data_IF_710341850572
#
_entry.id   IF_710341850572
#
_cell.length_a   1.000
_cell.length_b   1.000
_cell.length_c   1.000
_cell.angle_alpha   90.00
_cell.angle_beta   90.00
_cell.angle_gamma   90.00
#
_symmetry.space_group_name_H-M   'P 1'
#
loop_
_entity.id
_entity.type
_entity.pdbx_description
1 polymer ?
#
# COMPACT_ATOMS: atom_id res chain seq x y z
N UNK A 1 12.87 -8.18 18.65
CA UNK A 1 14.33 -8.52 19.25
C UNK A 1 15.24 -8.83 18.26
N UNK A 2 15.91 -8.15 17.33
CA UNK A 2 16.85 -8.28 16.67
C UNK A 2 17.44 -6.55 15.62
N UNK A 3 18.39 -5.84 16.36
CA UNK A 3 18.80 -4.76 16.07
C UNK A 3 20.15 -5.67 15.51
N UNK A 4 20.25 -5.24 14.13
CA UNK A 4 21.81 -4.98 13.07
C UNK A 4 22.23 -3.70 12.79
N UNK A 5 23.02 -3.31 13.58
CA UNK A 5 24.15 -2.25 13.60
C UNK A 5 25.16 -2.34 12.40
N UNK A 6 24.68 -2.01 10.97
CA UNK A 6 25.41 -1.62 10.29
C UNK A 6 27.02 -0.68 10.38
N UNK A 7 28.19 -1.84 10.89
CA UNK A 7 29.00 -1.07 10.86
C UNK A 7 30.11 -0.55 9.74
N UNK A 8 29.63 0.45 9.19
CA UNK A 8 30.41 0.94 7.79
C UNK A 8 31.67 1.41 8.34
N UNK A 9 32.87 0.55 8.08
CA UNK A 9 34.09 1.31 7.58
C UNK A 9 34.19 2.30 6.89
N UNK A 10 33.90 3.73 7.49
CA UNK A 10 34.12 4.89 6.59
C UNK A 10 36.12 5.10 6.59
N UNK A 11 36.40 5.82 5.74
CA UNK A 11 37.99 6.24 5.60
C UNK A 11 38.10 7.11 6.58
N UNK A 12 39.63 7.68 6.83
CA UNK A 12 39.35 8.31 8.02
C UNK A 12 38.86 9.56 7.77
N UNK A 13 39.37 10.47 6.21
CA UNK A 13 38.86 11.98 6.42
C UNK A 13 37.52 11.58 6.20
N UNK A 14 36.64 10.77 6.34
CA UNK A 14 35.15 10.83 5.95
C UNK A 14 34.63 11.20 7.82
N UNK A 15 35.23 10.62 8.53
CA UNK A 15 35.31 10.71 9.94
C UNK A 15 35.33 12.00 10.42
N UNK A 16 36.55 12.80 9.90
CA UNK A 16 37.36 13.83 10.26
C UNK A 16 36.86 14.83 9.87
N UNK A 17 35.80 14.83 8.32
CA UNK A 17 34.68 15.54 8.32
C UNK A 17 33.49 15.47 8.76
N UNK A 18 32.98 14.45 9.37
CA UNK A 18 31.56 14.44 10.13
C UNK A 18 32.21 15.46 11.21
N UNK A 19 33.16 14.91 12.30
CA UNK A 19 33.05 16.07 13.17
C UNK A 19 33.77 17.07 13.40
N UNK A 20 33.85 17.72 11.55
CA UNK A 20 34.69 19.18 11.87
C UNK A 20 35.74 19.79 11.54
N UNK A 21 36.64 18.80 12.09
CA UNK A 21 38.08 18.97 11.84
C UNK A 21 38.71 18.67 10.95
N UNK A 22 38.47 19.38 9.64
CA UNK A 22 38.86 19.50 8.14
C UNK A 22 40.01 21.10 8.30
N UNK A 23 41.24 21.20 8.57
CA UNK A 23 41.59 22.63 8.07
C UNK A 23 40.87 23.21 6.93
N UNK A 24 40.88 24.52 7.01
CA UNK A 24 40.54 25.80 5.25
C UNK A 24 41.50 24.86 4.68
N UNK A 25 42.40 25.17 4.18
CA UNK A 25 43.24 24.71 3.48
C UNK A 25 42.69 23.25 3.04
N UNK A 26 42.45 21.96 3.85
CA UNK A 26 41.53 20.29 2.98
C UNK A 26 40.13 21.00 2.94
N UNK A 27 39.72 21.87 3.00
CA UNK A 27 38.07 22.25 2.91
C UNK A 27 38.39 23.14 1.27
N UNK A 28 39.30 23.59 1.06
CA UNK A 28 39.42 24.17 -0.52
C UNK A 28 40.64 24.02 -0.94
N UNK A 29 40.20 23.51 -2.03
CA UNK A 29 41.13 22.88 -3.09
C UNK A 29 40.34 22.88 -4.05
N UNK A 30 40.15 23.98 -4.37
CA UNK A 30 39.09 23.87 -5.85
C UNK A 30 40.22 23.92 -7.18
N UNK A 31 40.88 22.42 -7.15
CA UNK A 31 41.76 21.90 -8.50
C UNK A 31 40.84 22.20 -9.75
N UNK A 32 41.21 23.18 -10.60
CA UNK A 32 40.36 23.11 -11.93
C UNK A 32 40.37 21.64 -12.25
N UNK A 33 39.55 21.08 -12.41
CA UNK A 33 38.99 20.07 -12.57
C UNK A 33 39.34 19.74 -15.05
N UNK A 34 40.57 19.51 -15.33
CA UNK A 34 40.62 19.99 -16.89
C UNK A 34 39.84 18.80 -17.07
N UNK A 35 38.41 19.01 -17.89
CA UNK A 35 37.71 17.94 -18.71
C UNK A 35 38.32 17.77 -19.54
N UNK A 36 37.91 16.50 -20.50
CA UNK A 36 37.80 15.66 -21.85
C UNK A 36 37.67 16.83 -22.95
N UNK A 37 38.70 17.14 -24.01
CA UNK A 37 39.01 18.16 -25.31
C UNK A 37 38.72 16.43 -25.95
N UNK A 38 37.58 17.17 -26.77
CA UNK A 38 37.36 16.40 -28.17
C UNK A 38 38.19 16.39 -29.29
N UNK A 39 39.24 17.18 -29.18
CA UNK A 39 40.22 17.62 -30.04
C UNK A 39 41.45 17.04 -29.97
N UNK A 40 41.57 16.23 -28.92
CA UNK A 40 42.38 14.88 -28.29
C UNK A 40 41.99 14.08 -29.69
N UNK A 41 41.09 13.63 -29.78
CA UNK A 41 40.90 12.66 -30.62
C UNK A 41 41.00 13.11 -31.94
N UNK A 42 41.93 14.21 -32.71
CA UNK A 42 42.21 14.15 -33.32
C UNK A 42 43.90 14.27 -33.54
N UNK A 43 44.48 14.46 -32.57
CA UNK A 43 45.87 14.88 -32.15
C UNK A 43 46.70 13.67 -32.29
N UNK A 44 47.64 12.81 -33.01
CA UNK A 44 47.95 12.03 -33.59
C UNK A 44 48.75 11.01 -32.52
N UNK A 45 49.20 11.85 -31.38
CA UNK A 45 49.76 11.21 -30.20
C UNK A 45 48.44 10.29 -29.32
N UNK A 46 47.08 10.92 -29.25
CA UNK A 46 45.93 10.34 -28.48
C UNK A 46 44.66 9.44 -29.56
N UNK A 47 45.07 10.14 -30.89
CA UNK A 47 44.14 9.55 -31.53
C UNK A 47 44.29 7.90 -31.97
N UNK A 48 43.42 6.78 -31.81
CA UNK A 48 43.05 5.40 -31.92
C UNK A 48 42.87 5.02 -30.54
N UNK A 49 43.39 5.07 -29.49
CA UNK A 49 43.55 4.36 -28.32
C UNK A 49 42.90 5.62 -27.01
N UNK A 50 42.85 6.43 -27.26
CA UNK A 50 41.70 7.40 -26.10
C UNK A 50 40.05 7.65 -26.32
N UNK A 51 39.47 7.17 -25.53
CA UNK A 51 38.67 7.16 -25.20
C UNK A 51 37.70 8.48 -24.22
N UNK A 52 36.58 9.25 -24.27
CA UNK A 52 35.67 9.96 -23.43
C UNK A 52 35.11 9.20 -22.70
N UNK A 53 34.18 9.05 -21.64
CA UNK A 53 33.63 8.30 -20.62
C UNK A 53 32.25 9.50 -20.46
N UNK A 54 30.84 9.26 -21.07
CA UNK A 54 29.37 9.92 -21.46
C UNK A 54 29.54 10.32 -19.77
N UNK A 55 29.55 9.45 -18.70
CA UNK A 55 28.97 9.54 -17.65
C UNK A 55 30.21 10.63 -16.42
N UNK A 56 31.01 10.52 -16.81
CA UNK A 56 32.38 11.21 -16.45
C UNK A 56 32.91 11.81 -17.28
N UNK A 57 32.85 13.46 -17.02
CA UNK A 57 33.91 14.27 -18.12
C UNK A 57 35.05 14.52 -17.78
N UNK A 58 35.58 13.99 -16.82
CA UNK A 58 36.48 14.81 -15.98
C UNK A 58 38.04 13.05 -15.69
N UNK A 59 37.49 12.38 -17.50
CA UNK A 59 37.91 10.62 -16.47
C UNK A 59 38.57 10.31 -18.38
N UNK A 60 39.42 9.75 -18.53
CA UNK A 60 39.13 8.90 -20.01
C UNK A 60 39.73 7.74 -19.89
N UNK A 61 39.28 6.72 -20.80
CA UNK A 61 39.69 5.44 -20.59
C UNK A 61 40.69 5.29 -21.83
N UNK A 62 41.92 4.64 -22.05
CA UNK A 62 42.38 3.91 -23.01
C UNK A 62 41.49 2.75 -23.21
N UNK A 63 41.70 2.56 -24.84
CA UNK A 63 41.07 1.11 -25.04
C UNK A 63 42.11 -0.17 -25.57
N UNK A 64 43.39 0.64 -25.61
CA UNK A 64 44.14 -0.61 -25.60
C UNK A 64 44.42 -1.13 -23.85
N UNK A 65 44.33 -0.46 -23.38
CA UNK A 65 44.83 -0.88 -21.58
C UNK A 65 43.84 -1.07 -20.91
N UNK A 66 42.48 -0.82 -21.42
CA UNK A 66 41.38 -1.02 -21.00
C UNK A 66 41.46 0.15 -19.24
N UNK A 67 42.19 0.79 -19.04
CA UNK A 67 42.66 1.68 -17.97
C UNK A 67 41.69 3.17 -17.92
N UNK A 68 41.11 3.69 -16.79
CA UNK A 68 40.46 4.63 -16.55
C UNK A 68 41.78 5.43 -16.24
N UNK A 69 41.78 6.82 -16.35
CA UNK A 69 42.66 7.87 -16.02
C UNK A 69 42.01 9.37 -16.10
N UNK A 70 42.51 10.35 -15.05
CA UNK A 70 41.95 11.83 -14.93
C UNK A 70 42.34 12.54 -16.60
N UNK A 71 41.35 12.99 -16.50
CA UNK A 71 41.85 14.09 -17.61
C UNK A 71 42.80 15.87 -18.43
N UNK A 72 44.27 15.04 -16.88
CA UNK A 72 45.07 15.77 -17.48
C UNK A 72 45.89 15.61 -18.28
N UNK A 73 46.21 16.50 -18.88
CA UNK A 73 47.41 16.02 -20.21
C UNK A 73 48.53 15.45 -19.60
N UNK A 74 48.86 15.61 -18.74
CA UNK A 74 50.35 14.69 -18.18
C UNK A 74 50.19 13.72 -17.48
N UNK A 75 49.04 13.15 -16.92
CA UNK A 75 48.27 12.10 -17.13
C UNK A 75 47.98 10.91 -18.03
N UNK A 76 47.52 11.56 -19.30
CA UNK A 76 47.25 10.94 -20.54
C UNK A 76 48.99 10.64 -21.35
N UNK A 77 49.71 11.61 -21.37
CA UNK A 77 51.13 11.83 -22.13
C UNK A 77 51.92 10.41 -21.18
N UNK A 78 51.80 10.53 -19.67
CA UNK A 78 52.55 9.52 -18.95
C UNK A 78 52.09 8.11 -19.03
N UNK A 79 50.44 7.72 -19.10
CA UNK A 79 50.27 6.78 -19.62
C UNK A 79 50.75 5.93 -20.71
N UNK A 80 50.53 7.39 -21.85
CA UNK A 80 51.10 6.91 -23.28
C UNK A 80 52.26 6.33 -23.78
N UNK A 81 53.50 7.22 -22.27
CA UNK A 81 54.80 6.34 -22.25
C UNK A 81 55.11 5.16 -20.94
N UNK A 82 53.97 4.89 -21.09
CA UNK A 82 53.78 3.41 -20.32
C UNK A 82 54.39 2.06 -20.86
N UNK A 83 54.89 1.19 -20.11
CA UNK A 83 55.79 0.28 -20.61
C UNK A 83 54.47 -0.70 -20.78
N UNK A 84 53.30 -0.99 -20.37
CA UNK A 84 52.32 -1.47 -20.06
C UNK A 84 51.51 -1.07 -21.70
N UNK A 85 50.96 0.30 -22.03
CA UNK A 85 50.85 0.89 -23.01
C UNK A 85 51.29 0.64 -23.96
N UNK A 86 52.84 0.67 -24.29
CA UNK A 86 53.44 0.36 -25.19
C UNK A 86 53.34 -1.13 -25.92
N UNK A 87 53.63 -2.20 -24.58
CA UNK A 87 53.31 -3.15 -25.16
C UNK A 87 52.00 -3.69 -25.58
N UNK A 88 50.96 -3.05 -24.93
CA UNK A 88 49.40 -3.24 -25.19
C UNK A 88 48.64 -2.88 -26.54
N UNK A 89 48.82 -1.31 -26.88
CA UNK A 89 49.26 -0.71 -28.33
C UNK A 89 50.03 -1.39 -29.39
N UNK A 90 51.15 -1.95 -29.22
CA UNK A 90 52.16 -2.93 -30.18
C UNK A 90 51.01 -4.21 -30.73
N UNK A 91 50.37 -4.93 -29.73
CA UNK A 91 49.52 -5.82 -29.96
C UNK A 91 48.38 -5.65 -30.82
N UNK A 92 47.80 -4.24 -30.74
CA UNK A 92 46.68 -3.99 -31.62
C UNK A 92 46.92 -3.32 -32.40
N UNK A 93 48.01 -2.58 -32.90
CA UNK A 93 48.75 -2.65 -34.22
C UNK A 93 49.22 -4.13 -35.20
N UNK A 94 48.80 -5.00 -34.84
CA UNK A 94 48.88 -6.66 -35.14
C UNK A 94 47.46 -6.99 -35.58
N UNK A 95 46.36 -6.16 -35.24
CA UNK A 95 44.90 -6.89 -35.17
C UNK A 95 44.37 -5.29 -35.85
N UNK A 96 44.41 -5.80 -37.06
CA UNK A 96 43.44 -4.97 -37.96
C UNK A 96 41.73 -5.19 -37.71
N UNK A 97 41.10 -3.86 -37.45
CA UNK A 97 39.92 -3.94 -37.57
C UNK A 97 39.22 -5.15 -36.77
N UNK A 98 38.79 -5.12 -35.33
CA UNK A 98 38.08 -6.14 -34.63
C UNK A 98 36.72 -5.36 -34.79
N UNK A 99 36.16 -5.53 -35.81
CA UNK A 99 34.53 -4.98 -35.73
C UNK A 99 33.65 -5.43 -34.74
N UNK A 100 33.66 -5.12 -33.55
CA UNK A 100 33.10 -5.61 -32.13
C UNK A 100 31.67 -5.42 -32.78
N UNK A 101 31.10 -6.47 -33.46
CA UNK A 101 30.25 -6.95 -33.87
C UNK A 101 29.23 -8.22 -32.63
N UNK A 102 28.43 -7.74 -31.64
CA UNK A 102 28.33 -8.65 -30.78
C UNK A 102 27.57 -9.76 -31.71
N UNK A 103 27.88 -11.52 -31.59
CA UNK A 103 26.97 -11.98 -32.36
C UNK A 103 25.84 -12.24 -31.89
N UNK A 104 24.86 -11.61 -32.98
CA UNK A 104 23.54 -11.47 -32.96
C UNK A 104 22.62 -13.11 -32.17
N UNK A 105 23.57 -13.57 -32.18
CA UNK A 105 23.32 -15.27 -31.02
C UNK A 105 23.29 -15.09 -29.62
N UNK A 106 24.16 -14.16 -29.04
CA UNK A 106 24.60 -13.94 -27.64
C UNK A 106 23.76 -12.78 -27.62
N UNK A 107 23.41 -11.75 -28.13
CA UNK A 107 22.52 -10.65 -28.14
C UNK A 107 21.07 -11.57 -27.82
N UNK A 108 20.42 -12.49 -28.75
CA UNK A 108 19.16 -12.97 -28.62
C UNK A 108 19.14 -13.36 -27.49
N UNK A 109 19.87 -14.24 -27.17
CA UNK A 109 19.87 -15.34 -26.10
C UNK A 109 19.92 -14.01 -24.08
N UNK A 110 20.91 -13.20 -24.61
CA UNK A 110 20.78 -12.17 -23.49
C UNK A 110 19.82 -11.56 -23.33
N UNK A 111 18.55 -11.37 -24.48
CA UNK A 111 17.48 -10.50 -24.20
C UNK A 111 16.60 -11.52 -23.72
N UNK A 112 16.75 -13.09 -24.45
CA UNK A 112 15.64 -13.71 -23.91
C UNK A 112 15.99 -14.20 -22.17
N UNK A 113 17.36 -14.10 -21.52
CA UNK A 113 17.19 -14.44 -20.07
C UNK A 113 16.25 -12.87 -19.07
N UNK A 114 16.74 -11.87 -20.13
CA UNK A 114 16.36 -10.78 -19.18
C UNK A 114 14.89 -10.89 -19.14
N UNK A 115 14.15 -11.13 -20.49
CA UNK A 115 12.34 -11.13 -20.74
C UNK A 115 11.73 -12.78 -19.39
N UNK A 116 12.81 -13.24 -19.76
CA UNK A 116 12.62 -14.19 -18.60
C UNK A 116 12.51 -13.61 -17.41
N UNK A 117 13.68 -13.12 -16.80
CA UNK A 117 13.76 -12.17 -15.53
C UNK A 117 12.49 -11.54 -15.07
N UNK A 118 12.33 -10.96 -16.36
CA UNK A 118 11.44 -9.42 -16.28
C UNK A 118 9.84 -10.21 -16.32
N UNK A 119 9.40 -11.24 -16.78
CA UNK A 119 8.25 -12.04 -16.29
C UNK A 119 8.02 -12.51 -15.29
N UNK A 120 9.19 -13.05 -14.86
CA UNK A 120 9.60 -13.65 -13.08
C UNK A 120 9.11 -12.74 -12.53
N UNK A 121 9.64 -11.46 -12.42
CA UNK A 121 9.61 -10.41 -11.67
C UNK A 121 8.18 -9.86 -11.59
N UNK A 122 7.35 -9.76 -13.05
CA UNK A 122 6.08 -9.28 -12.92
C UNK A 122 5.29 -10.45 -12.21
N UNK A 123 5.16 -11.83 -12.08
CA UNK A 123 4.66 -13.04 -12.05
C UNK A 123 4.72 -12.53 -10.09
N UNK A 124 5.43 -12.66 -9.62
CA UNK A 124 5.92 -12.13 -7.85
C UNK A 124 5.12 -10.71 -8.02
N UNK A 125 5.47 -9.90 -8.65
CA UNK A 125 4.25 -8.70 -8.77
C UNK A 125 2.60 -8.72 -8.56
N UNK A 126 2.18 -9.55 -10.02
CA UNK A 126 0.84 -9.90 -9.86
C UNK A 126 0.55 -10.74 -9.02
N UNK A 127 0.88 -11.64 -8.02
CA UNK A 127 0.37 -12.57 -6.94
C UNK A 127 0.53 -12.51 -5.81
N UNK A 128 0.82 -10.99 -5.83
CA UNK A 128 1.78 -10.40 -4.23
C UNK A 128 2.49 -11.73 -3.47
N UNK A 129 3.65 -12.46 -4.53
CA UNK A 129 4.50 -13.44 -3.40
C UNK A 129 5.55 -12.59 -2.98
N UNK A 130 5.85 -12.84 -1.93
CA UNK A 130 7.13 -12.80 -0.67
C UNK A 130 8.20 -12.64 -1.91
N UNK A 131 9.08 -11.55 -1.78
CA UNK A 131 10.27 -11.25 -2.78
C UNK A 131 11.48 -11.97 -1.94
N UNK A 132 10.85 -12.67 -0.87
CA UNK A 132 12.33 -14.29 -0.46
C UNK A 132 12.03 -15.22 -1.11
N UNK A 133 10.65 -15.91 -1.61
CA UNK A 133 10.22 -16.89 -2.64
C UNK A 133 10.94 -16.60 -3.78
N UNK A 134 11.26 -15.57 -4.14
CA UNK A 134 12.17 -15.28 -5.31
C UNK A 134 13.55 -16.20 -5.54
N UNK A 135 14.28 -16.22 -4.59
CA UNK A 135 15.43 -17.21 -4.43
C UNK A 135 15.20 -18.27 -4.42
N UNK A 136 14.33 -18.87 -4.08
CA UNK A 136 14.28 -20.51 -4.77
C UNK A 136 13.43 -20.50 -6.26
N UNK A 137 12.03 -19.43 -6.29
CA UNK A 137 11.84 -19.89 -7.42
C UNK A 137 12.64 -19.46 -9.07
N UNK A 138 13.45 -18.68 -8.34
CA UNK A 138 14.28 -18.41 -10.33
C UNK A 138 15.13 -19.83 -9.85
N UNK A 139 15.08 -20.75 -9.73
CA UNK A 139 16.46 -21.75 -9.67
C UNK A 139 15.76 -22.79 -10.56
N UNK A 140 14.06 -23.12 -10.42
CA UNK A 140 13.20 -24.31 -10.74
C UNK A 140 13.31 -24.43 -11.72
N UNK A 141 13.47 -23.30 -13.15
CA UNK A 141 13.40 -23.08 -14.22
C UNK A 141 14.55 -24.33 -15.07
N UNK A 142 16.22 -24.29 -13.96
CA UNK A 142 16.63 -24.50 -14.26
C UNK A 142 16.87 -26.08 -13.98
N UNK A 143 16.26 -26.48 -13.09
CA UNK A 143 16.07 -28.19 -12.32
C UNK A 143 15.11 -28.53 -13.64
N UNK A 144 13.76 -27.83 -13.43
CA UNK A 144 12.75 -28.76 -14.75
C UNK A 144 13.58 -28.73 -15.98
N UNK A 145 14.19 -27.61 -16.47
CA UNK A 145 14.52 -26.95 -17.76
C UNK A 145 16.07 -27.72 -17.92
N UNK A 146 16.66 -28.82 -17.78
CA UNK A 146 18.01 -28.74 -17.65
C UNK A 146 18.51 -28.46 -18.51
N UNK A 147 17.99 -28.82 -19.74
CA UNK A 147 18.76 -29.05 -21.02
C UNK A 147 18.48 -27.49 -21.90
N UNK A 148 17.47 -26.56 -21.53
CA UNK A 148 17.32 -25.09 -21.85
C UNK A 148 18.63 -23.84 -21.50
N UNK A 149 19.48 -23.26 -22.01
CA UNK A 149 20.71 -22.28 -21.82
C UNK A 149 20.31 -21.37 -21.49
N UNK A 150 18.29 -21.32 -21.66
CA UNK A 150 18.40 -19.47 -20.69
C UNK A 150 18.09 -19.73 -19.42
N UNK A 151 17.19 -21.29 -19.33
CA UNK A 151 17.02 -21.48 -17.84
C UNK A 151 18.42 -21.72 -16.79
N UNK A 152 19.11 -22.07 -17.25
CA UNK A 152 20.94 -22.09 -16.68
C UNK A 152 21.53 -20.45 -16.11
N UNK A 153 20.87 -19.12 -17.35
CA UNK A 153 21.55 -18.28 -16.94
C UNK A 153 20.25 -16.99 -16.16
N UNK A 154 19.17 -17.79 -15.70
CA UNK A 154 18.50 -16.94 -15.29
C UNK A 154 19.37 -16.39 -13.72
N UNK A 155 19.80 -15.40 -13.57
CA UNK A 155 19.96 -14.96 -12.22
C UNK A 155 18.95 -13.82 -11.56
N UNK A 156 17.83 -14.32 -11.16
CA UNK A 156 17.11 -13.29 -10.56
C UNK A 156 16.80 -13.38 -9.14
N UNK A 157 17.46 -12.77 -7.99
CA UNK A 157 17.05 -13.14 -6.39
C UNK A 157 16.24 -11.59 -6.18
N UNK A 158 16.07 -11.44 -4.79
CA UNK A 158 15.44 -10.63 -4.15
C UNK A 158 15.54 -9.46 -4.77
N UNK A 159 17.17 -8.67 -4.47
CA UNK A 159 17.59 -7.19 -4.79
C UNK A 159 17.28 -7.39 -6.04
N UNK A 160 17.83 -7.90 -7.44
CA UNK A 160 17.36 -7.28 -8.44
C UNK A 160 15.80 -7.80 -9.02
N UNK A 161 15.23 -8.44 -8.52
CA UNK A 161 13.75 -8.75 -8.20
C UNK A 161 12.72 -7.20 -8.02
N UNK A 162 13.17 -6.67 -6.87
CA UNK A 162 12.41 -5.34 -6.85
C UNK A 162 12.77 -4.50 -7.48
N UNK A 163 14.59 -4.02 -7.75
CA UNK A 163 14.99 -3.13 -9.17
C UNK A 163 14.02 -3.59 -9.63
N UNK A 164 13.81 -4.44 -10.36
CA UNK A 164 13.16 -4.96 -11.90
C UNK A 164 11.55 -4.29 -11.69
N UNK A 165 11.20 -4.60 -10.68
CA UNK A 165 9.98 -4.04 -10.09
C UNK A 165 10.04 -2.70 -9.86
N UNK A 166 10.13 -2.28 -9.12
CA UNK A 166 10.28 -0.33 -8.81
C UNK A 166 10.86 0.09 -10.19
N UNK A 167 11.71 -0.09 -10.69
CA UNK A 167 12.67 0.63 -11.78
C UNK A 167 12.09 0.49 -13.45
N UNK A 168 11.32 -0.60 -13.64
CA UNK A 168 10.87 -1.12 -14.85
C UNK A 168 9.53 -1.12 -15.06
N UNK A 169 9.40 -2.04 -13.87
CA UNK A 169 7.62 -2.51 -14.35
C UNK A 169 7.16 -1.17 -14.03
N UNK A 170 6.88 -0.90 -12.95
CA UNK A 170 6.38 0.48 -12.44
C UNK A 170 6.92 1.47 -12.76
N UNK A 171 7.36 1.70 -13.51
CA UNK A 171 7.78 3.19 -14.28
C UNK A 171 6.81 3.03 -15.62
N UNK A 172 6.86 1.86 -16.52
CA UNK A 172 5.92 1.63 -17.64
C UNK A 172 4.53 1.55 -17.11
N UNK A 173 3.92 0.93 -15.89
CA UNK A 173 2.66 1.01 -15.75
C UNK A 173 2.59 2.57 -15.54
N UNK A 174 2.75 3.34 -14.73
CA UNK A 174 3.05 4.48 -14.42
C UNK A 174 2.83 5.66 -15.92
N UNK A 175 3.79 5.37 -16.16
CA UNK A 175 3.77 5.77 -18.10
C UNK A 175 2.89 5.44 -19.06
N UNK A 176 2.02 4.38 -18.90
CA UNK A 176 1.01 4.01 -19.41
C UNK A 176 -0.37 4.73 -18.85
N UNK A 177 -0.62 4.85 -17.67
CA UNK A 177 -1.85 5.37 -16.97
C UNK A 177 -1.73 6.67 -17.42
N UNK A 178 -0.31 7.69 -17.21
CA UNK A 178 -0.21 9.07 -17.99
C UNK A 178 -0.85 8.86 -18.90
N UNK A 179 -0.24 8.23 -19.86
CA UNK A 179 -0.27 8.64 -21.01
C UNK A 179 -1.97 8.43 -21.58
N UNK A 180 -2.38 7.46 -20.85
CA UNK A 180 -3.99 7.83 -21.21
C UNK A 180 -5.11 8.56 -20.79
N UNK A 181 -4.25 9.59 -19.46
CA UNK A 181 -5.29 10.45 -18.85
C UNK A 181 -4.86 11.31 -19.36
N UNK A 182 -3.28 11.64 -19.87
CA UNK A 182 -2.86 12.72 -20.36
C UNK A 182 -4.15 13.92 -20.94
N UNK A 183 -4.61 14.04 -22.12
CA UNK A 183 -5.95 14.46 -22.53
C UNK A 183 -7.28 14.66 -22.53
N UNK A 184 -7.37 13.51 -21.19
CA UNK A 184 -8.54 12.57 -20.64
C UNK A 184 -9.26 13.50 -19.59
N UNK A 185 -10.32 13.99 -19.14
CA UNK A 185 -10.67 13.78 -18.15
C UNK A 185 -11.04 13.25 -16.95
N UNK A 186 -10.74 13.06 -15.69
CA UNK A 186 -10.27 12.34 -14.87
C UNK A 186 -10.99 12.12 -13.24
N UNK A 187 -11.50 11.32 -12.59
CA UNK A 187 -11.81 12.28 -11.27
C UNK A 187 -10.50 10.99 -10.33
N UNK A 188 -10.31 11.85 -9.37
CA UNK A 188 -9.28 11.55 -7.90
C UNK A 188 -9.87 10.83 -6.86
N UNK A 189 -9.28 9.83 -6.24
CA UNK A 189 -9.83 9.77 -5.05
C UNK A 189 -8.46 9.72 -4.26
N UNK A 190 -8.64 9.95 -3.06
CA UNK A 190 -7.31 10.24 -2.07
C UNK A 190 -7.80 9.61 -1.00
N UNK A 191 -6.84 9.05 -0.67
CA UNK A 191 -6.72 8.74 0.98
C UNK A 191 -5.81 8.31 1.57
N UNK A 192 -5.42 8.44 3.44
CA UNK A 192 -4.47 7.98 4.07
C UNK A 192 -3.88 6.69 4.45
N UNK A 193 -3.16 6.02 4.46
CA UNK A 193 -3.17 5.10 4.65
C UNK A 193 -1.83 4.96 5.64
N UNK A 194 -1.70 4.09 6.79
CA UNK A 194 -0.45 3.92 7.38
C UNK A 194 0.47 2.53 6.50
N UNK A 195 1.68 2.45 6.64
CA UNK A 195 2.10 1.37 6.41
C UNK A 195 3.03 0.60 7.28
N UNK A 196 3.52 -0.91 7.38
CA UNK A 196 3.89 -1.61 8.24
C UNK A 196 5.10 -1.27 8.76
N UNK A 197 5.54 -0.19 8.35
CA UNK A 197 6.48 0.68 9.32
C UNK A 197 6.17 1.98 10.38
N UNK A 198 4.82 2.23 9.63
CA UNK A 198 4.01 3.21 10.43
C UNK A 198 4.12 4.40 9.62
N UNK A 199 4.86 4.57 8.88
CA UNK A 199 4.97 5.79 7.91
C UNK A 199 3.37 6.38 7.26
N UNK A 200 3.13 7.46 7.80
CA UNK A 200 2.00 7.78 6.48
C UNK A 200 2.23 7.87 5.46
N UNK A 201 0.94 7.31 4.86
CA UNK A 201 1.16 7.77 3.15
C UNK A 201 -0.19 7.97 2.29
N UNK A 202 -0.33 9.21 1.47
CA UNK A 202 -1.29 9.56 0.89
C UNK A 202 -1.37 8.48 -0.43
N UNK A 203 -2.49 8.00 -0.66
CA UNK A 203 -2.63 7.31 -2.22
C UNK A 203 -3.53 8.38 -3.05
N UNK A 204 -2.75 8.45 -3.99
CA UNK A 204 -3.74 9.32 -5.13
C UNK A 204 -3.90 8.06 -6.12
N UNK A 205 -5.59 7.63 -6.20
CA UNK A 205 -5.93 7.32 -7.44
C UNK A 205 -7.16 8.00 -8.56
N UNK A 206 -6.68 7.38 -9.94
CA UNK A 206 -7.17 8.08 -10.26
C UNK A 206 -8.78 6.67 -10.88
N UNK A 207 -9.77 7.61 -11.28
CA UNK A 207 -10.59 6.81 -12.52
C UNK A 207 -11.31 7.83 -13.69
N UNK A 208 -11.06 7.21 -14.55
CA UNK A 208 -11.59 7.75 -15.93
C UNK A 208 -11.85 6.46 -16.70
N UNK A 209 -12.01 6.69 -18.17
CA UNK A 209 -12.69 6.22 -18.92
C UNK A 209 -12.15 5.99 -20.24
N UNK A 210 -11.59 4.81 -20.65
CA UNK A 210 -10.96 4.25 -21.32
C UNK A 210 -11.56 2.84 -22.41
N UNK A 211 -11.60 3.14 -23.48
CA UNK A 211 -12.27 2.00 -24.40
C UNK A 211 -13.93 1.76 -23.79
N UNK A 212 -14.43 2.72 -23.58
CA UNK A 212 -15.89 2.45 -23.03
C UNK A 212 -16.35 1.31 -21.97
N UNK A 213 -15.06 1.62 -21.06
CA UNK A 213 -14.98 0.80 -19.31
C UNK A 213 -14.73 1.99 -18.94
N UNK A 214 -14.93 1.54 -17.32
CA UNK A 214 -14.72 2.43 -16.32
C UNK A 214 -13.15 1.73 -15.92
N UNK A 215 -12.23 2.49 -15.22
CA UNK A 215 -11.35 2.09 -14.97
C UNK A 215 -10.52 2.79 -13.85
N UNK A 216 -9.97 2.09 -12.46
CA UNK A 216 -9.29 2.49 -11.70
C UNK A 216 -8.22 1.87 -11.55
N UNK A 217 -7.04 3.26 -11.27
CA UNK A 217 -6.04 2.74 -11.24
C UNK A 217 -5.05 3.87 -9.83
N UNK A 218 -3.84 2.67 -9.24
CA UNK A 218 -3.59 4.19 -8.34
C UNK A 218 -2.29 4.45 -9.17
N UNK A 219 -2.17 5.60 -9.21
CA UNK A 219 -1.55 6.98 -9.68
C UNK A 219 -0.30 6.58 -9.18
N UNK A 220 -0.20 7.54 -7.72
CA UNK A 220 0.86 7.21 -6.98
C UNK A 220 0.76 6.93 -5.21
N UNK A 221 1.89 7.26 -4.70
CA UNK A 221 1.82 6.44 -3.06
C UNK A 221 2.77 7.53 -2.67
N UNK A 222 2.48 8.97 -1.72
CA UNK A 222 3.16 9.61 -1.47
C UNK A 222 3.82 9.67 -0.12
N UNK A 223 4.98 9.37 0.74
CA UNK A 223 4.75 9.44 2.19
C UNK A 223 4.98 11.05 2.67
N UNK A 224 4.13 10.96 3.76
CA UNK A 224 3.68 12.37 4.22
C UNK A 224 4.52 12.31 5.33
N UNK A 225 5.17 13.28 5.41
CA UNK A 225 6.33 12.94 6.57
C UNK A 225 5.48 14.54 7.49
N UNK A 226 5.86 14.35 8.83
CA UNK A 226 5.44 15.27 9.87
C UNK A 226 4.77 16.28 9.64
N UNK A 227 5.34 17.25 8.99
CA UNK A 227 5.57 18.31 8.29
C UNK A 227 4.18 18.54 7.81
N UNK A 228 4.20 18.01 6.67
CA UNK A 228 2.92 17.82 5.68
C UNK A 228 1.94 17.16 5.88
N UNK A 229 1.53 16.44 7.52
CA UNK A 229 -0.12 16.08 7.70
C UNK A 229 -1.28 16.87 7.38
N UNK A 230 -0.82 18.35 7.27
CA UNK A 230 -2.35 19.65 7.47
C UNK A 230 -2.79 19.22 5.90
N UNK A 231 -3.92 19.97 5.69
CA UNK A 231 -4.37 20.11 4.25
C UNK A 231 -3.62 20.69 3.29
N UNK A 232 -2.92 21.60 3.59
CA UNK A 232 -2.19 22.59 2.63
C UNK A 232 -0.76 21.57 2.27
N UNK A 233 -0.21 21.06 3.32
CA UNK A 233 0.65 19.91 3.26
C UNK A 233 0.57 18.59 2.35
N UNK A 234 -1.07 18.23 2.37
CA UNK A 234 -1.03 17.05 1.51
C UNK A 234 -1.76 17.56 0.26
N UNK A 235 -2.20 18.76 0.18
CA UNK A 235 -2.56 19.61 -1.41
C UNK A 235 -0.81 19.44 -1.81
N UNK A 236 0.00 20.01 -1.37
CA UNK A 236 1.23 20.26 -2.41
C UNK A 236 1.61 19.04 -2.81
N UNK A 237 1.46 17.69 -1.68
CA UNK A 237 2.23 16.62 -1.98
C UNK A 237 1.46 16.40 -3.32
N UNK A 238 0.42 16.43 -2.97
CA UNK A 238 -1.00 16.47 -4.29
C UNK A 238 -0.40 16.90 -5.75
N UNK A 239 -0.11 18.24 -5.90
CA UNK A 239 0.46 19.10 -6.52
C UNK A 239 1.88 18.43 -7.37
N UNK A 240 2.74 18.69 -6.24
CA UNK A 240 3.88 17.75 -6.49
C UNK A 240 3.98 16.46 -7.39
N UNK A 241 2.92 15.57 -7.38
CA UNK A 241 3.32 14.23 -7.94
C UNK A 241 2.17 14.66 -9.42
N UNK A 242 1.35 15.58 -9.48
CA UNK A 242 0.50 15.86 -10.50
C UNK A 242 1.63 16.89 -11.61
N UNK A 243 2.51 17.07 -11.13
CA UNK A 243 3.34 18.42 -11.81
C UNK A 243 4.45 17.39 -12.08
N UNK A 244 5.11 16.71 -11.28
CA UNK A 244 6.23 15.19 -11.91
C UNK A 244 5.36 14.54 -13.05
N UNK A 245 4.26 13.91 -13.08
CA UNK A 245 3.65 13.41 -13.79
C UNK A 245 3.23 13.96 -15.04
N UNK A 246 3.43 15.35 -14.94
CA UNK A 246 2.60 16.33 -15.98
C UNK A 246 1.29 16.65 -16.03
N UNK A 247 0.48 16.47 -15.30
CA UNK A 247 -0.58 15.90 -15.49
C UNK A 247 -1.44 17.54 -15.31
N UNK A 248 -2.35 17.89 -15.59
CA UNK A 248 -3.22 19.29 -14.88
C UNK A 248 -4.24 19.13 -14.18
N UNK A 249 -4.88 19.93 -13.00
CA UNK A 249 -5.61 19.60 -12.68
C UNK A 249 -6.82 20.25 -12.77
N UNK A 250 -6.36 21.00 -14.15
CA UNK A 250 -7.94 21.63 -15.19
C UNK A 250 -8.61 20.05 -15.85
N UNK A 251 -8.49 18.78 -15.89
CA UNK A 251 -8.24 17.77 -16.33
C UNK A 251 -9.29 16.47 -15.46
N UNK A 252 -9.26 17.06 -13.53
CA UNK A 252 -9.85 16.48 -12.86
C UNK A 252 -11.66 17.01 -12.72
N UNK A 253 -12.51 16.33 -12.94
CA UNK A 253 -13.61 16.58 -12.84
C UNK A 253 -14.14 15.65 -11.93
N UNK A 254 -13.81 15.06 -11.10
CA UNK A 254 -14.28 14.85 -9.61
C UNK A 254 -13.27 14.32 -8.31
N UNK A 255 -13.33 14.66 -7.36
CA UNK A 255 -12.90 14.55 -6.14
C UNK A 255 -13.69 13.61 -4.96
N UNK A 256 -13.00 12.47 -4.57
CA UNK A 256 -13.33 11.84 -3.58
C UNK A 256 -12.15 11.79 -2.50
N UNK A 257 -12.68 11.77 -0.89
CA UNK A 257 -11.58 11.52 -0.22
C UNK A 257 -12.59 10.95 1.38
N UNK A 258 -11.94 10.54 2.65
CA UNK A 258 -12.34 10.42 3.31
C UNK A 258 -13.30 12.10 4.10
N UNK A 259 -13.58 11.93 4.77
CA UNK A 259 -14.93 13.08 5.58
C UNK A 259 -14.20 14.01 6.41
N UNK A 260 -12.81 13.54 6.28
CA UNK A 260 -11.76 14.28 7.64
C UNK A 260 -12.05 15.74 7.39
N UNK A 261 -11.64 16.62 8.43
CA UNK A 261 -11.70 18.27 8.55
C UNK A 261 -10.50 18.68 7.09
N UNK A 262 -9.53 17.58 7.51
CA UNK A 262 -8.60 17.92 6.99
C UNK A 262 -8.52 18.10 4.90
N UNK A 263 -9.44 17.02 5.10
CA UNK A 263 -9.67 16.77 3.24
C UNK A 263 -10.81 17.33 2.53
N UNK A 264 -12.17 17.64 3.52
CA UNK A 264 -13.76 17.96 2.91
C UNK A 264 -13.91 18.73 3.91
N UNK A 265 -13.11 20.06 5.08
CA UNK A 265 -13.52 20.50 5.40
C UNK A 265 -14.11 22.29 4.72
N UNK A 266 -14.65 23.08 5.27
CA UNK A 266 -15.46 24.49 4.46
C UNK A 266 -14.40 25.29 4.41
N UNK A 267 -12.99 25.46 5.17
CA UNK A 267 -12.24 26.09 5.57
C UNK A 267 -10.76 25.26 5.28
N UNK A 268 -9.55 25.93 4.87
CA UNK A 268 -8.33 24.90 4.96
C UNK A 268 -8.36 23.78 4.70
N UNK A 269 -9.10 23.17 4.00
CA UNK A 269 -9.12 21.70 3.38
C UNK A 269 -8.60 21.56 2.46
N UNK A 270 -8.10 20.58 2.24
CA UNK A 270 -7.93 20.12 0.30
C UNK A 270 -8.14 20.00 -0.28
N UNK A 271 -9.53 19.84 -0.13
CA UNK A 271 -11.26 20.36 -1.03
C UNK A 271 -10.93 21.80 -1.53
N UNK A 272 -10.75 22.67 -0.21
CA UNK A 272 -10.80 23.95 -0.33
C UNK A 272 -9.54 24.61 -1.72
N UNK A 273 -8.16 24.01 -1.49
CA UNK A 273 -7.33 24.10 -2.44
C UNK A 273 -7.54 23.67 -3.35
N UNK A 274 -7.91 22.29 -3.79
CA UNK A 274 -8.17 21.97 -4.93
C UNK A 274 -9.07 22.45 -5.88
N UNK A 275 -10.26 23.52 -4.72
CA UNK A 275 -10.83 24.28 -5.60
C UNK A 275 -10.43 25.66 -6.63
N UNK A 276 -9.64 25.96 -5.57
CA UNK A 276 -9.12 27.39 -6.08
C UNK A 276 -8.36 26.99 -7.08
N UNK A 277 -7.82 25.32 -7.54
CA UNK A 277 -7.08 25.73 -8.60
C UNK A 277 -8.22 25.27 -10.02
N UNK A 278 -9.45 24.45 -9.55
CA UNK A 278 -10.00 24.28 -10.51
C UNK A 278 -11.24 24.15 -9.84
N UNK A 279 -12.47 25.32 -10.06
CA UNK A 279 -13.52 25.16 -9.81
C UNK A 279 -15.14 24.36 -10.67
N UNK A 280 -14.35 23.93 -11.55
CA UNK A 280 -15.56 22.68 -11.89
C UNK A 280 -14.89 21.11 -11.48
N UNK A 281 -14.68 21.26 -10.63
CA UNK A 281 -14.73 19.55 -9.91
C UNK A 281 -16.22 19.30 -8.83
N UNK A 282 -16.47 17.70 -9.54
CA UNK A 282 -17.93 17.84 -8.56
C UNK A 282 -17.02 17.09 -7.36
N UNK A 283 -17.29 17.10 -6.10
CA UNK A 283 -16.94 17.02 -4.62
C UNK A 283 -17.63 15.87 -3.72
N UNK A 284 -17.57 15.09 -3.90
CA UNK A 284 -18.13 13.88 -3.00
C UNK A 284 -17.05 13.27 -1.85
N UNK A 285 -18.14 12.97 -0.59
CA UNK A 285 -17.04 12.70 0.33
C UNK A 285 -17.28 11.43 0.66
N UNK A 286 -16.59 10.48 1.33
CA UNK A 286 -16.60 8.77 1.03
C UNK A 286 -18.25 8.75 1.99
N UNK A 287 -18.72 7.83 1.33
CA UNK A 287 -20.67 7.53 2.00
C UNK A 287 -20.17 6.11 2.80
N UNK A 288 -18.93 5.72 2.48
CA UNK A 288 -19.51 4.29 3.54
C UNK A 288 -18.44 4.76 5.01
N UNK A 289 -17.36 6.19 4.93
CA UNK A 289 -17.07 6.61 6.32
C UNK A 289 -17.81 7.35 6.90
N UNK A 290 -19.16 8.26 6.42
CA UNK A 290 -20.11 8.66 6.46
C UNK A 290 -21.24 7.55 7.18
N UNK A 291 -21.43 6.33 6.43
CA UNK A 291 -22.17 5.45 7.04
C UNK A 291 -21.45 4.86 8.08
N UNK A 292 -20.36 4.17 8.24
CA UNK A 292 -19.92 4.13 9.94
C UNK A 292 -19.77 4.89 10.72
N UNK A 293 -20.09 6.51 10.37
CA UNK A 293 -19.72 6.99 11.53
C UNK A 293 -21.60 7.51 12.15
N UNK A 294 -22.44 6.89 11.13
CA UNK A 294 -23.85 6.66 11.54
C UNK A 294 -24.13 5.42 12.51
N UNK A 295 -23.67 4.67 12.23
CA UNK A 295 -23.80 3.05 12.62
C UNK A 295 -22.92 3.09 14.34
N UNK A 296 -21.26 3.80 14.30
CA UNK A 296 -20.64 4.11 15.42
C UNK A 296 -21.74 5.48 16.24
N UNK A 297 -22.25 5.82 16.24
CA UNK A 297 -23.23 6.86 16.43
C UNK A 297 -24.49 6.60 17.17
N UNK A 298 -24.95 5.60 16.26
CA UNK A 298 -26.29 5.03 16.63
C UNK A 298 -25.93 3.85 17.83
N UNK A 299 -24.95 3.10 17.70
CA UNK A 299 -24.14 2.32 18.24
C UNK A 299 -23.84 2.95 19.92
N UNK A 300 -23.55 4.12 20.22
CA UNK A 300 -23.44 4.86 21.82
C UNK A 300 -24.73 4.76 22.00
N UNK A 301 -25.70 4.00 21.72
CA UNK A 301 -27.01 4.13 22.51
C UNK A 301 -26.94 3.11 23.17
N UNK A 302 -26.13 1.71 22.88
CA UNK A 302 -26.25 0.66 23.34
C UNK A 302 -25.29 0.55 24.28
N UNK A 303 -25.15 0.21 25.62
CA UNK A 303 -24.66 -0.35 26.66
C UNK A 303 -22.86 -0.39 26.49
N UNK A 304 -22.03 0.39 27.08
CA UNK A 304 -20.36 0.27 26.16
C UNK A 304 -20.02 -1.28 26.74
N UNK A 305 -20.64 -1.59 27.84
CA UNK A 305 -20.27 -2.89 28.17
C UNK A 305 -20.26 -4.26 27.31
N UNK A 306 -21.19 -4.41 26.65
CA UNK A 306 -21.40 -5.05 25.29
C UNK A 306 -20.04 -4.77 24.17
N UNK A 307 -19.59 -4.11 23.97
CA UNK A 307 -17.98 -3.44 23.12
C UNK A 307 -17.08 -4.05 23.96
N UNK A 308 -17.00 -3.58 25.09
CA UNK A 308 -15.73 -3.91 26.16
C UNK A 308 -15.82 -5.28 25.94
N UNK A 309 -16.91 -6.27 26.45
CA UNK A 309 -16.83 -7.66 26.47
C UNK A 309 -16.41 -8.36 25.52
N UNK A 310 -16.43 -7.31 23.96
CA UNK A 310 -16.58 -8.36 22.68
C UNK A 310 -14.31 -7.67 22.77
N UNK A 311 -13.57 -6.61 23.08
CA UNK A 311 -12.72 -6.50 23.27
C UNK A 311 -12.04 -7.16 24.21
N UNK A 312 -12.36 -7.57 25.16
CA UNK A 312 -12.04 -8.40 26.59
C UNK A 312 -11.84 -9.79 26.29
N UNK A 313 -13.11 -10.63 25.33
CA UNK A 313 -12.65 -11.88 24.76
C UNK A 313 -11.80 -11.93 23.79
N UNK A 314 -11.75 -11.06 23.36
CA UNK A 314 -10.23 -10.99 21.97
C UNK A 314 -8.98 -10.70 22.44
N UNK A 315 -8.70 -9.65 23.40
CA UNK A 315 -7.71 -9.66 24.46
C UNK A 315 -7.37 -10.89 25.22
N UNK A 316 -8.09 -11.73 25.51
CA UNK A 316 -7.97 -13.15 26.72
C UNK A 316 -7.23 -13.62 25.81
N UNK A 317 -7.57 -14.23 24.47
CA UNK A 317 -7.16 -15.05 23.69
C UNK A 317 -5.96 -14.35 22.83
N UNK A 318 -5.46 -12.93 22.74
CA UNK A 318 -4.75 -12.38 21.96
C UNK A 318 -3.49 -12.61 22.63
N UNK A 319 -2.11 -12.89 21.53
CA UNK A 319 -0.98 -13.28 22.08
C UNK A 319 -0.99 -14.36 23.11
N UNK A 320 -1.75 -15.20 23.25
CA UNK A 320 -1.28 -16.25 24.08
C UNK A 320 -1.84 -17.75 23.25
N UNK A 321 -1.03 -18.43 22.65
CA UNK A 321 -1.13 -19.72 22.07
C UNK A 321 -1.74 -20.89 22.76
N UNK A 322 -0.89 -21.20 24.52
CA UNK A 322 -1.96 -21.67 25.55
C UNK A 322 -3.34 -21.62 25.28
N UNK A 323 -3.82 -20.62 25.27
CA UNK A 323 -5.64 -20.14 25.60
C UNK A 323 -6.10 -20.53 24.25
N UNK A 324 -5.52 -20.37 22.90
CA UNK A 324 -5.77 -20.87 22.05
C UNK A 324 -5.88 -22.37 21.45
N UNK A 325 -4.81 -22.94 22.25
CA UNK A 325 -4.85 -23.88 22.19
C UNK A 325 -6.02 -24.77 23.15
N UNK A 326 -6.23 -24.01 24.24
CA UNK A 326 -7.61 -24.88 25.18
C UNK A 326 -8.73 -24.46 24.22
N UNK A 327 -9.15 -23.22 24.05
CA UNK A 327 -10.23 -23.26 23.06
C UNK A 327 -11.15 -24.18 22.21
N UNK A 328 -9.30 -24.26 21.05
CA UNK A 328 -9.70 -25.68 20.25
C UNK A 328 -9.64 -26.86 20.80
N UNK A 329 -9.14 -27.25 21.79
CA UNK A 329 -9.56 -28.45 22.61
C UNK A 329 -10.97 -28.27 22.85
N UNK A 330 -11.42 -27.57 23.76
CA UNK A 330 -13.10 -27.21 24.19
C UNK A 330 -13.58 -27.29 22.73
N UNK A 331 -13.30 -26.79 21.23
CA UNK A 331 -13.84 -26.51 20.13
C UNK A 331 -14.15 -28.47 19.99
N UNK A 332 -13.15 -28.81 19.82
CA UNK A 332 -12.86 -30.39 19.45
C UNK A 332 -13.73 -31.35 20.17
N UNK A 333 -13.80 -31.16 21.73
CA UNK A 333 -14.37 -31.66 22.54
C UNK A 333 -15.70 -31.94 22.56
N UNK A 334 -16.24 -30.40 22.10
CA UNK A 334 -17.77 -30.05 21.96
C UNK A 334 -18.77 -30.45 20.99
N UNK A 335 -17.66 -31.05 19.70
CA UNK A 335 -17.68 -31.80 18.42
C UNK A 335 -18.40 -29.95 17.80
N UNK A 336 -17.58 -29.30 17.82
CA UNK A 336 -17.96 -27.49 17.81
C UNK A 336 -17.02 -27.14 15.96
N UNK A 337 -17.35 -26.29 15.42
CA UNK A 337 -16.00 -25.76 14.68
C UNK A 337 -15.04 -24.57 15.21
N UNK A 338 -13.63 -25.60 14.58
CA UNK A 338 -12.78 -24.75 15.27
C UNK A 338 -12.34 -23.33 15.03
N UNK A 339 -12.86 -22.30 15.52
CA UNK A 339 -12.87 -21.05 15.32
C UNK A 339 -11.66 -20.14 15.74
N UNK A 340 -11.15 -19.30 15.32
CA UNK A 340 -10.56 -18.22 16.23
C UNK A 340 -11.33 -16.82 16.50
N UNK A 341 -11.09 -17.03 17.96
CA UNK A 341 -11.81 -15.21 18.22
C UNK A 341 -11.63 -14.34 16.97
N UNK A 342 -11.85 -13.22 17.10
CA UNK A 342 -12.02 -12.06 15.96
C UNK A 342 -11.78 -10.77 16.90
N UNK A 343 -10.78 -10.10 16.47
CA UNK A 343 -10.72 -8.73 17.15
C UNK A 343 -11.56 -7.53 16.90
N UNK A 344 -12.39 -6.85 17.35
CA UNK A 344 -12.85 -6.01 16.93
C UNK A 344 -11.93 -4.34 16.29
N UNK A 345 -12.22 -4.09 15.06
CA UNK A 345 -11.86 -3.14 14.80
C UNK A 345 -12.19 -1.66 15.33
N UNK A 346 -10.97 -0.98 16.00
CA UNK A 346 -10.99 0.39 16.25
C UNK A 346 -12.07 1.41 15.37
N UNK A 347 -11.36 1.81 14.27
CA UNK A 347 -11.93 2.35 13.12
C UNK A 347 -13.11 1.59 12.11
N UNK A 348 -13.26 0.49 12.10
CA UNK A 348 -14.25 -0.27 11.09
C UNK A 348 -15.18 -0.95 12.07
N UNK A 349 -16.33 -0.05 12.66
CA UNK A 349 -17.34 -1.02 13.82
C UNK A 349 -18.24 -1.48 12.82
N UNK A 350 -18.48 -1.50 11.38
CA UNK A 350 -19.33 -1.96 10.94
C UNK A 350 -18.62 -3.70 10.70
N UNK A 351 -17.16 -3.60 11.32
CA UNK A 351 -16.28 -5.19 11.29
C UNK A 351 -17.08 -5.66 12.43
N UNK A 352 -17.64 -5.04 13.27
CA UNK A 352 -17.91 -6.08 14.43
C UNK A 352 -18.98 -7.01 14.11
N UNK A 353 -19.63 -7.12 13.06
CA UNK A 353 -20.70 -7.82 12.59
C UNK A 353 -20.18 -9.59 12.67
N UNK A 354 -18.61 -9.78 12.17
CA UNK A 354 -18.10 -10.65 11.80
C UNK A 354 -17.59 -11.11 13.83
N UNK A 355 -17.27 -10.39 14.47
CA UNK A 355 -17.26 -10.55 16.06
C UNK A 355 -18.32 -11.17 16.63
N UNK A 356 -19.27 -10.31 16.45
CA UNK A 356 -20.37 -10.99 17.43
C UNK A 356 -21.17 -12.04 16.90
N UNK A 357 -21.23 -12.38 15.52
CA UNK A 357 -21.42 -13.67 14.94
C UNK A 357 -20.40 -14.86 15.65
N UNK A 358 -19.50 -14.39 15.64
CA UNK A 358 -17.89 -15.35 16.14
C UNK A 358 -18.39 -15.39 17.66
N UNK A 359 -18.93 -14.74 18.50
CA UNK A 359 -19.34 -14.62 19.92
C UNK A 359 -20.46 -16.05 20.17
N UNK A 360 -21.34 -15.29 19.19
CA UNK A 360 -23.03 -15.76 19.64
C UNK A 360 -22.91 -17.44 19.42
N UNK A 361 -21.96 -17.93 17.99
CA UNK A 361 -21.72 -19.23 17.20
C UNK A 361 -20.94 -20.00 18.46
N UNK A 362 -19.99 -19.40 19.29
CA UNK A 362 -19.56 -19.78 20.47
C UNK A 362 -19.59 -20.22 21.67
N UNK A 363 -21.11 -19.35 21.97
CA UNK A 363 -21.42 -18.95 23.30
C UNK A 363 -21.58 -19.85 24.18
N UNK A 364 -21.91 -21.06 24.12
CA UNK A 364 -21.84 -21.97 25.22
C UNK A 364 -20.41 -22.13 25.23
N UNK A 365 -19.07 -22.88 24.34
CA UNK A 365 -17.60 -22.61 24.46
C UNK A 365 -17.05 -21.72 25.44
N UNK A 366 -17.49 -20.51 24.73
CA UNK A 366 -17.19 -19.53 25.68
C UNK A 366 -17.58 -19.59 27.22
N UNK A 367 -18.53 -20.10 27.68
CA UNK A 367 -19.35 -19.63 29.14
C UNK A 367 -18.45 -20.86 29.56
N UNK A 368 -18.37 -21.96 28.76
CA UNK A 368 -17.65 -23.28 29.86
C UNK A 368 -16.31 -22.95 30.38
N UNK A 369 -15.57 -22.60 29.08
CA UNK A 369 -14.41 -21.77 28.47
C UNK A 369 -13.96 -20.79 30.18
N UNK A 370 -14.73 -19.69 30.07
CA UNK A 370 -14.30 -18.69 30.94
C UNK A 370 -14.89 -19.08 32.43
N UNK A 371 -16.12 -19.92 32.70
CA UNK A 371 -16.37 -20.49 33.72
C UNK A 371 -15.05 -21.26 34.51
N UNK A 372 -14.45 -22.68 33.50
CA UNK A 372 -13.49 -22.96 34.06
C UNK A 372 -12.02 -22.61 34.46
N UNK A 373 -11.81 -21.37 33.47
CA UNK A 373 -10.75 -20.26 33.93
C UNK A 373 -10.86 -19.83 35.22
N UNK A 374 -12.11 -19.35 35.64
CA UNK A 374 -12.70 -18.26 36.74
C UNK A 374 -12.52 -19.65 38.05
N UNK A 375 -13.21 -20.37 37.80
CA UNK A 375 -13.38 -21.44 39.04
C UNK A 375 -11.83 -22.45 39.25
N UNK A 376 -11.21 -22.62 38.35
CA UNK A 376 -10.01 -23.66 38.54
C UNK A 376 -8.68 -22.24 38.54
N UNK A 377 -8.86 -21.69 37.72
CA UNK A 377 -7.47 -20.90 37.85
C UNK A 377 -7.29 -20.00 38.44
N UNK A 378 -8.85 -19.50 38.30
CA UNK A 378 -8.57 -18.10 39.37
C UNK A 378 -8.05 -16.71 38.58
N UNK A 379 -7.84 -16.83 37.28
CA UNK A 379 -7.89 -15.59 36.64
C UNK A 379 -8.98 -14.28 36.42
N UNK A 380 -8.61 -13.43 36.94
CA UNK A 380 -9.49 -12.17 37.30
C UNK A 380 -10.08 -11.51 35.59
N UNK A 381 -9.05 -11.29 34.87
CA UNK A 381 -9.74 -11.34 33.73
C UNK A 381 -10.93 -12.49 33.14
N UNK A 382 -10.54 -13.86 33.11
CA UNK A 382 -11.61 -14.43 33.18
C UNK A 382 -12.93 -14.59 33.97
N UNK A 383 -12.75 -13.72 35.11
CA UNK A 383 -14.37 -13.45 35.96
C UNK A 383 -14.59 -12.52 35.85
N UNK A 384 -14.55 -11.40 35.03
CA UNK A 384 -15.09 -9.96 34.72
C UNK A 384 -15.84 -10.76 33.35
N UNK A 385 -14.53 -11.53 31.88
CA UNK A 385 -15.80 -11.66 31.24
C UNK A 385 -16.89 -12.74 31.21
N UNK A 386 -16.82 -13.72 32.21
CA UNK A 386 -17.96 -14.58 32.80
C UNK A 386 -18.86 -14.02 33.48
N UNK A 387 -18.57 -12.96 34.34
CA UNK A 387 -19.86 -12.44 34.96
C UNK A 387 -20.62 -11.72 33.86
N UNK A 388 -19.95 -10.59 32.80
CA UNK A 388 -20.80 -10.47 31.91
C UNK A 388 -21.59 -11.30 30.71
N UNK A 389 -21.11 -12.61 30.39
CA UNK A 389 -21.44 -13.68 29.97
C UNK A 389 -22.81 -13.66 30.61
N UNK A 390 -23.10 -14.11 31.68
CA UNK A 390 -24.13 -14.59 32.75
C UNK A 390 -25.30 -13.44 32.78
N UNK A 391 -24.96 -11.95 32.48
CA UNK A 391 -25.97 -11.12 32.37
C UNK A 391 -27.01 -11.25 30.84
N UNK A 392 -28.44 -11.33 31.16
CA UNK A 392 -29.40 -11.87 30.31
C UNK A 392 -29.08 -10.85 29.13
N UNK A 393 -29.12 -9.19 29.52
CA UNK A 393 -28.86 -8.19 28.91
C UNK A 393 -27.99 -8.60 28.01
N UNK A 394 -26.64 -9.01 28.17
CA UNK A 394 -25.99 -9.26 27.26
C UNK A 394 -25.81 -10.40 26.04
N UNK A 395 -26.63 -11.04 25.77
CA UNK A 395 -26.39 -12.17 25.08
C UNK A 395 -27.85 -11.34 24.05
N UNK A 396 -28.91 -10.93 24.54
CA UNK A 396 -30.13 -10.12 23.46
C UNK A 396 -29.41 -8.76 22.88
N UNK A 397 -28.53 -8.09 23.75
CA UNK A 397 -27.60 -6.94 22.63
C UNK A 397 -26.90 -7.48 21.80
N UNK A 398 -25.60 -8.67 22.23
CA UNK A 398 -25.44 -9.07 20.88
C UNK A 398 -26.35 -9.71 19.66
N UNK A 399 -27.36 -10.11 20.02
CA UNK A 399 -28.29 -10.75 19.14
C UNK A 399 -29.16 -9.82 18.20
N UNK A 400 -29.26 -8.24 19.02
CA UNK A 400 -29.91 -7.43 18.12
C UNK A 400 -28.56 -6.84 17.36
N UNK A 401 -27.36 -6.74 17.74
CA UNK A 401 -26.50 -6.26 17.13
C UNK A 401 -26.65 -7.31 15.50
N UNK A 402 -26.46 -8.60 15.97
CA UNK A 402 -26.10 -9.69 14.68
C UNK A 402 -27.48 -9.33 13.98
N UNK A 403 -28.79 -9.01 14.26
CA UNK A 403 -29.54 -8.85 13.51
C UNK A 403 -29.53 -7.23 12.79
N UNK A 404 -29.10 -6.54 13.08
CA UNK A 404 -28.99 -5.12 12.50
C UNK A 404 -27.97 -4.92 11.43
N UNK A 405 -26.65 -5.21 12.41
CA UNK A 405 -25.07 -5.36 11.70
C UNK A 405 -25.53 -5.32 9.72
N UNK A 406 -25.69 -6.50 9.92
CA UNK A 406 -25.78 -7.54 8.43
C UNK A 406 -27.07 -6.78 7.58
N UNK A 407 -27.94 -5.78 7.67
CA UNK A 407 -28.44 -4.67 6.79
C UNK A 407 -27.66 -3.69 6.74
N UNK A 408 -26.71 -3.01 7.34
CA UNK A 408 -25.66 -1.81 7.16
C UNK A 408 -24.39 -2.36 6.34
N UNK A 409 -23.54 -3.52 6.70
CA UNK A 409 -22.88 -4.35 5.82
C UNK A 409 -23.16 -4.68 4.76
N UNK A 410 -24.64 -4.89 4.37
CA UNK A 410 -25.36 -5.05 2.90
C UNK A 410 -25.11 -4.04 1.97
N UNK A 411 -25.80 -2.89 2.25
CA UNK A 411 -25.71 -1.32 2.00
C UNK A 411 -24.28 -0.79 1.46
N UNK A 412 -23.52 -0.93 3.02
CA UNK A 412 -22.33 -0.58 2.61
C UNK A 412 -21.04 -1.20 1.63
N UNK A 413 -21.58 -2.46 1.08
CA UNK A 413 -21.13 -3.18 0.79
C UNK A 413 -21.43 -2.59 -1.20
N UNK A 414 -22.26 -2.13 -1.51
CA UNK A 414 -22.57 -1.72 -2.74
C UNK A 414 -21.82 -0.56 -2.99
N UNK A 415 -21.25 0.30 -1.91
CA UNK A 415 -20.73 1.83 -2.13
C UNK A 415 -19.26 0.97 -2.38
N UNK A 416 -18.92 0.07 -1.38
CA UNK A 416 -17.22 -0.55 -2.32
C UNK A 416 -17.30 -1.59 -3.56
N UNK A 417 -18.30 -1.49 -4.18
CA UNK A 417 -18.42 -2.11 -5.39
C UNK A 417 -17.33 -1.65 -6.54
N UNK A 418 -16.71 -2.28 -7.31
CA UNK A 418 -15.78 -1.86 -8.39
C UNK A 418 -16.77 -1.50 -9.06
N UNK A 419 -18.16 -2.08 -9.82
CA UNK A 419 -19.03 -2.00 -10.61
C UNK A 419 -19.25 -0.74 -10.69
N UNK A 420 -19.78 -0.37 -12.11
CA UNK A 420 -20.83 1.23 -11.82
C UNK A 420 -22.03 1.00 -11.44
N UNK A 421 -22.46 1.23 -10.44
CA UNK A 421 -24.05 0.80 -9.84
C UNK A 421 -24.84 2.25 -9.84
N UNK A 422 -24.07 3.19 -10.38
CA UNK A 422 -24.94 4.32 -10.12
C UNK A 422 -26.42 4.47 -10.20
N UNK A 423 -27.01 3.68 -11.34
CA UNK A 423 -28.44 3.05 -11.69
C UNK A 423 -28.88 2.63 -10.37
N UNK A 424 -28.86 1.84 -9.84
CA UNK A 424 -29.64 1.34 -8.20
C UNK A 424 -29.30 1.72 -6.95
N UNK A 425 -28.08 2.66 -6.89
CA UNK A 425 -27.97 3.09 -5.45
C UNK A 425 -28.65 4.00 -5.23
N UNK A 426 -29.80 4.57 -5.98
CA UNK A 426 -30.90 5.32 -5.16
C UNK A 426 -31.98 4.95 -4.62
N UNK A 427 -32.39 3.75 -5.42
CA UNK A 427 -33.41 2.81 -5.08
C UNK A 427 -32.81 1.78 -4.30
N UNK A 428 -31.81 1.29 -4.01
CA UNK A 428 -30.79 0.43 -2.73
C UNK A 428 -31.07 1.68 -1.05
N UNK A 429 -30.81 2.75 -1.60
CA UNK A 429 -30.64 3.81 -0.43
C UNK A 429 -32.13 3.80 -0.18
N UNK A 430 -32.72 4.18 -0.74
CA UNK A 430 -34.87 4.08 -0.67
C UNK A 430 -34.87 2.53 0.41
N UNK A 431 -34.46 1.61 -0.54
CA UNK A 431 -34.69 0.39 0.13
C UNK A 431 -33.91 -0.03 1.23
N UNK A 432 -33.28 1.02 1.62
CA UNK A 432 -32.02 0.72 3.07
C UNK A 432 -33.23 1.61 4.08
N UNK A 433 -33.84 2.52 3.92
CA UNK A 433 -34.60 3.24 4.61
C UNK A 433 -35.48 2.78 4.74
N UNK A 434 -36.50 2.05 3.97
CA UNK A 434 -37.71 1.43 4.05
C UNK A 434 -37.21 0.06 5.10
N UNK A 435 -36.56 -0.59 4.99
CA UNK A 435 -35.94 -1.66 6.07
C UNK A 435 -35.75 -1.15 7.30
N UNK A 436 -34.75 -0.17 7.24
CA UNK A 436 -35.24 0.31 8.86
C UNK A 436 -36.11 1.23 9.37
N UNK A 437 -36.90 2.20 8.24
CA UNK A 437 -38.33 2.30 9.02
C UNK A 437 -39.46 1.45 9.41
N UNK A 438 -39.26 0.21 9.05
CA UNK A 438 -40.28 -1.03 9.09
C UNK A 438 -40.23 -1.58 10.27
N UNK A 439 -38.67 -1.78 10.90
CA UNK A 439 -38.77 -2.17 12.53
C UNK A 439 -39.19 -1.13 13.07
N UNK A 440 -39.44 -0.14 13.31
CA UNK A 440 -39.75 0.58 14.32
C UNK A 440 -40.90 1.89 14.26
N UNK A 441 -41.02 2.02 13.04
CA UNK A 441 -42.40 3.02 12.42
C UNK A 441 -43.50 1.87 12.13
N UNK A 442 -45.00 2.62 12.22
CA UNK A 442 -46.02 2.03 11.55
C UNK A 442 -45.84 2.21 10.06
N UNK A 443 -46.97 1.45 9.04
CA UNK A 443 -46.35 0.75 7.53
C UNK A 443 -46.82 2.11 7.16
N UNK A 444 -47.51 2.84 7.42
CA UNK A 444 -48.44 4.13 7.07
C UNK A 444 -46.93 5.28 6.98
N UNK A 445 -46.15 4.99 7.41
CA UNK A 445 -45.18 6.19 7.29
C UNK A 445 -44.32 5.87 6.44
N UNK A 446 -44.04 4.82 5.87
CA UNK A 446 -42.72 4.34 4.81
C UNK A 446 -43.48 4.17 3.18
N UNK A 447 -44.59 3.97 3.32
CA UNK A 447 -44.99 3.37 2.19
C UNK A 447 -44.97 4.58 0.92
N UNK A 448 -45.10 5.54 1.38
CA UNK A 448 -44.63 6.62 0.52
C UNK A 448 -43.52 7.22 0.16
N UNK A 449 -41.83 6.73 0.69
CA UNK A 449 -40.94 6.88 0.83
C UNK A 449 -40.54 8.40 1.76
N UNK A 450 -41.55 8.65 2.58
CA UNK A 450 -41.57 9.59 3.55
C UNK A 450 -41.29 9.66 4.58
N UNK A 451 -39.66 9.63 4.87
CA UNK A 451 -39.12 9.00 5.94
C UNK A 451 -38.95 9.66 7.31
N UNK A 452 -38.96 11.31 7.22
CA UNK A 452 -38.82 11.96 8.35
C UNK A 452 -39.89 11.66 9.33
N UNK A 453 -41.01 11.07 9.27
CA UNK A 453 -42.19 10.91 10.07
C UNK A 453 -41.87 9.86 11.14
N UNK A 454 -40.42 9.74 11.61
CA UNK A 454 -40.02 9.08 12.92
C UNK A 454 -39.38 10.36 14.25
N UNK A 455 -40.02 11.54 13.35
CA UNK A 455 -40.03 12.84 14.80
C UNK A 455 -41.23 12.51 15.26
N UNK A 456 -42.56 12.25 15.08
CA UNK A 456 -43.58 12.09 15.74
C UNK A 456 -43.89 11.12 15.95
N UNK A 457 -44.05 10.73 17.51
CA UNK A 457 -43.87 9.83 18.86
C UNK A 457 -45.12 8.87 18.26
N UNK A 458 -45.88 9.11 17.95
CA UNK A 458 -47.75 8.48 17.44
C UNK A 458 -47.71 7.58 16.68
N UNK A 459 -46.31 7.74 15.36
CA UNK A 459 -45.54 7.17 14.44
C UNK A 459 -45.17 6.21 14.90
N UNK A 460 -44.30 6.16 15.61
CA UNK A 460 -43.40 4.62 16.31
C UNK A 460 -44.33 3.63 16.84
N UNK A 461 -43.64 2.44 16.69
CA UNK A 461 -44.79 1.21 17.03
C UNK A 461 -44.66 1.33 18.70
N UNK A 462 -45.98 0.38 19.15
CA UNK A 462 -45.47 -0.03 20.38
C UNK A 462 -43.96 -0.37 20.80
N UNK A 463 -43.77 -0.63 22.07
CA UNK A 463 -42.18 -1.07 22.75
C UNK A 463 -42.39 -2.75 22.28
N UNK A 464 -43.78 -3.72 22.02
CA UNK A 464 -43.46 -5.03 22.00
C UNK A 464 -43.76 -5.43 20.49
N UNK A 465 -44.00 -4.12 19.61
CA UNK A 465 -44.14 -4.57 18.00
C UNK A 465 -42.62 -4.15 17.05
N UNK A 466 -41.79 -3.31 18.11
CA UNK A 466 -40.53 -2.55 17.55
C UNK A 466 -40.04 -4.13 17.08
N UNK A 467 -39.79 -4.49 15.88
CA UNK A 467 -38.26 -5.81 15.33
C UNK A 467 -36.98 -5.46 15.75
N UNK A 468 -36.93 -6.33 16.62
CA UNK A 468 -34.98 -5.84 16.96
C UNK A 468 -34.74 -7.77 17.11
N UNK A 469 -35.11 -8.46 15.83
CA UNK A 469 -34.55 -9.59 15.79
C UNK A 469 -35.32 -10.61 16.84
N UNK A 470 -36.07 -12.16 16.17
CA UNK A 470 -36.50 -13.17 16.81
C UNK A 470 -35.60 -12.87 18.46
N UNK A 471 -34.54 -13.71 17.78
CA UNK A 471 -33.24 -14.20 19.02
C UNK A 471 -32.92 -13.51 20.05
N UNK A 472 -33.09 -12.10 19.72
CA UNK A 472 -32.64 -10.94 20.53
C UNK A 472 -34.06 -11.03 21.83
N UNK A 473 -35.39 -10.77 21.06
CA UNK A 473 -36.72 -10.79 22.28
C UNK A 473 -36.91 -12.17 22.60
N UNK A 474 -36.31 -13.23 22.60
CA UNK A 474 -35.76 -14.64 22.90
C UNK A 474 -35.07 -14.78 23.85
N UNK A 475 -33.92 -14.06 23.97
CA UNK A 475 -32.51 -13.82 24.98
C UNK A 475 -33.27 -13.42 26.32
#
# INVERSE_FOLDING_TARGET
MFMCIIHLQLTPKYKRQYRGELTMNEKSKNVRKQLFSDSWLEDDRFKGWLRAIPDQPSKASCIACNLIFGTKKSDIIRHSESQRHIRSVSSLKNVTKLEFRPDSEIVKMRTQVQKTELMLAHFVACHNLSFRSIDHLSQLPSLIMNDSKISKQISLKRTKCIKLIKNVLASVVEDNIVKEIENKKFSVYLDETTDIANIKVLAILVKYISNNQIQTHLLDLVPVDANHGTAKGLYMLFSKSLDKLKLSTDNIIGYCADNASVMMGSKESFKVHLLNDNSNIIVNGCICHSFHLIASSAASCIPSNIEILLQNISSYFSRSPKRQSVLKELQRFLNESQLKILSPSQTRWLALDKCVERVLSQWRILNDLFRLAYVEEKNPAANVIYQELQNPYTKAYLCFLHFILPVFNTFNALFQSEKPLVFILYEESVRFLRIMCSKFLKAECYKNDEFDKFKNPSMILPNNDIEIGHEAKSS
#
